data_IF_977892647725
#
_entry.id   IF_977892647725
#
_cell.length_a   1.000
_cell.length_b   1.000
_cell.length_c   1.000
_cell.angle_alpha   90.00
_cell.angle_beta   90.00
_cell.angle_gamma   90.00
#
_symmetry.space_group_name_H-M   'P 1'
#
loop_
_entity.id
_entity.type
_entity.pdbx_description
1 polymer ?
#
# COMPACT_ATOMS: atom_id res chain seq x y z
N UNK A 1 0.44 6.14 -3.37
CA UNK A 1 0.01 6.11 -1.92
C UNK A 1 -1.54 6.21 -2.12
N UNK A 2 -2.42 6.81 -2.33
CA UNK A 2 -3.53 6.98 -2.83
C UNK A 2 -4.58 5.82 -3.56
N UNK A 3 -4.29 4.82 -3.53
CA UNK A 3 -4.95 3.52 -4.08
C UNK A 3 -4.52 2.51 -3.18
N UNK A 4 -3.22 2.89 -1.86
CA UNK A 4 -3.29 1.85 -0.94
C UNK A 4 -4.37 2.37 -0.19
N UNK A 5 -4.56 3.42 0.05
CA UNK A 5 -5.58 4.50 0.66
C UNK A 5 -7.45 3.88 0.26
N UNK A 6 -7.31 4.25 -1.24
CA UNK A 6 -8.81 3.62 -1.95
C UNK A 6 -8.98 2.68 -1.65
N UNK A 7 -7.55 1.76 -1.43
CA UNK A 7 -8.32 -0.40 -1.73
C UNK A 7 -8.84 -0.09 -0.41
N UNK A 8 -7.87 0.25 0.64
CA UNK A 8 -8.32 0.08 2.45
C UNK A 8 -9.89 0.29 2.89
N UNK A 9 -9.87 1.67 2.44
CA UNK A 9 -11.53 2.40 2.49
C UNK A 9 -12.50 1.83 1.89
N UNK A 10 -12.05 1.53 0.58
CA UNK A 10 -13.29 1.41 0.07
C UNK A 10 -13.88 -0.32 -0.21
N UNK A 11 -12.54 -1.23 0.17
CA UNK A 11 -12.69 -2.51 0.10
C UNK A 11 -12.17 -3.00 -1.61
N UNK A 12 -12.37 -2.21 -2.37
CA UNK A 12 -11.74 -2.26 -4.01
C UNK A 12 -10.13 -2.57 -4.12
N UNK A 13 -9.75 -3.67 -4.40
CA UNK A 13 -7.82 -3.38 -4.31
C UNK A 13 -7.81 -3.72 -6.10
N UNK A 14 -8.70 -3.39 -6.50
CA UNK A 14 -8.86 -3.59 -7.92
C UNK A 14 -7.08 -2.84 -8.77
N UNK A 15 -7.31 -1.52 -8.58
CA UNK A 15 -6.66 -0.73 -8.92
C UNK A 15 -4.97 -0.69 -8.54
N UNK A 16 -5.03 -1.14 -7.44
CA UNK A 16 -4.21 -1.49 -6.56
C UNK A 16 -3.18 -3.01 -7.16
N UNK A 17 -3.84 -3.97 -7.38
CA UNK A 17 -3.85 -5.56 -8.08
C UNK A 17 -3.24 -5.03 -9.40
N UNK A 18 -3.82 -3.96 -10.32
CA UNK A 18 -3.60 -4.11 -11.27
C UNK A 18 -1.92 -2.90 -11.95
N UNK A 19 -1.57 -2.84 -10.50
CA UNK A 19 -0.04 -2.25 -10.81
C UNK A 19 0.79 -3.15 -10.30
N UNK A 20 0.06 -4.18 -10.03
CA UNK A 20 1.17 -5.26 -8.74
C UNK A 20 1.64 -6.27 -9.91
N UNK A 21 3.22 -6.44 -10.16
CA UNK A 21 3.82 -7.40 -10.51
C UNK A 21 3.11 -8.78 -9.99
N UNK A 22 3.30 -10.25 -10.79
CA UNK A 22 2.94 -11.49 -10.09
C UNK A 22 4.15 -11.72 -9.00
N UNK A 23 5.15 -11.17 -8.71
CA UNK A 23 6.60 -11.77 -7.62
C UNK A 23 6.50 -10.54 -6.89
N UNK A 24 5.42 -9.36 -6.69
CA UNK A 24 5.28 -8.73 -5.85
C UNK A 24 4.21 -8.96 -4.41
N UNK A 25 4.94 -10.12 -3.38
CA UNK A 25 4.46 -10.32 -2.43
C UNK A 25 3.79 -10.21 -1.47
N UNK A 26 4.81 -8.67 -1.06
CA UNK A 26 3.78 -7.85 -0.44
C UNK A 26 2.74 -7.09 -0.63
N UNK A 27 2.97 -6.86 -2.17
CA UNK A 27 1.04 -6.75 -2.34
C UNK A 27 -0.24 -7.27 -2.49
N UNK A 28 0.15 -8.41 -3.50
CA UNK A 28 -0.25 -9.68 -3.10
C UNK A 28 -0.65 -10.01 -1.75
N UNK A 29 -0.17 -9.94 -0.41
CA UNK A 29 -0.04 -9.83 0.82
C UNK A 29 -1.46 -8.89 0.80
N UNK A 30 -0.88 -7.59 0.67
CA UNK A 30 -2.41 -6.02 1.03
C UNK A 30 -3.14 -6.44 0.08
N UNK A 31 -3.17 -7.14 -0.96
CA UNK A 31 -4.67 -6.91 -1.75
C UNK A 31 -5.44 -8.06 -0.80
N UNK A 32 -5.02 -9.41 -0.71
CA UNK A 32 -5.68 -10.26 0.35
C UNK A 32 -5.98 -9.58 1.45
N UNK A 33 -5.64 -8.88 2.20
CA UNK A 33 -5.88 -8.13 3.43
C UNK A 33 -7.25 -7.51 3.26
N UNK A 34 -6.96 -6.49 1.75
CA UNK A 34 -8.49 -5.99 1.79
C UNK A 34 -9.54 -7.36 1.01
N UNK A 35 -9.14 -7.98 0.31
CA UNK A 35 -10.23 -8.55 0.17
C UNK A 35 -11.19 -9.43 1.33
N UNK A 36 -10.19 -9.86 2.36
CA UNK A 36 -10.70 -10.58 3.55
C UNK A 36 -11.22 -10.00 4.37
N UNK A 37 -10.85 -8.25 4.14
CA UNK A 37 -12.20 -7.50 5.79
C UNK A 37 -13.06 -7.33 4.64
N UNK A 38 -13.09 -7.08 2.89
CA UNK A 38 -14.58 -6.87 2.72
C UNK A 38 -15.81 -8.02 2.60
N UNK A 39 -14.98 -9.50 2.96
CA UNK A 39 -15.60 -10.88 2.84
C UNK A 39 -16.36 -10.45 3.86
N UNK A 40 -15.56 -10.26 5.25
CA UNK A 40 -15.90 -9.78 6.44
C UNK A 40 -17.13 -9.13 6.86
N UNK A 41 -17.08 -8.04 6.08
CA UNK A 41 -17.96 -6.85 6.15
C UNK A 41 -17.62 -5.65 7.13
N UNK A 42 -16.34 -5.78 7.16
CA UNK A 42 -15.71 -4.82 7.99
C UNK A 42 -15.52 -3.15 6.78
N UNK A 43 -15.08 -2.25 7.20
CA UNK A 43 -14.79 -1.21 6.72
C UNK A 43 -13.74 -0.45 7.40
N UNK A 44 -13.27 0.24 6.72
CA UNK A 44 -11.92 0.81 7.17
C UNK A 44 -12.13 2.33 7.02
N UNK A 45 -11.54 3.28 8.11
CA UNK A 45 -11.61 4.59 8.19
C UNK A 45 -9.91 4.77 8.19
N UNK A 46 -9.60 6.07 7.97
CA UNK A 46 -8.09 6.81 8.30
C UNK A 46 -7.49 6.15 7.21
N UNK A 47 -5.90 5.91 6.98
CA UNK A 47 -5.25 5.18 6.38
C UNK A 47 -4.25 6.44 5.58
N UNK A 48 -4.78 7.66 5.76
CA UNK A 48 -4.04 9.07 5.51
C UNK A 48 -2.14 8.90 5.11
N UNK A 49 -2.03 8.71 3.85
CA UNK A 49 -1.00 9.03 3.76
C UNK A 49 0.08 9.88 3.45
N UNK A 50 0.90 10.79 4.50
CA UNK A 50 1.69 12.21 3.63
C UNK A 50 3.53 11.28 3.38
N UNK A 51 3.67 11.48 2.35
CA UNK A 51 4.98 11.75 1.82
C UNK A 51 5.78 12.70 1.76
N UNK A 52 6.99 12.55 3.09
CA UNK A 52 8.05 13.44 3.15
C UNK A 52 8.91 13.81 1.83
N UNK A 53 9.65 12.43 1.78
CA UNK A 53 10.60 12.50 0.96
C UNK A 53 10.47 11.44 -0.36
N UNK A 54 10.76 11.59 -1.40
CA UNK A 54 11.04 10.34 -2.53
C UNK A 54 12.85 10.45 -2.28
N UNK A 55 13.21 9.07 -2.87
CA UNK A 55 14.88 9.09 -3.60
C UNK A 55 14.31 7.98 -4.59
N UNK A 56 14.08 8.15 -6.03
CA UNK A 56 14.18 7.23 -6.99
C UNK A 56 15.56 7.49 -7.70
N UNK A 57 16.20 5.78 -7.66
CA UNK A 57 17.28 6.00 -8.60
C UNK A 57 17.11 5.01 -9.94
N UNK A 58 17.17 5.25 -10.94
CA UNK A 58 17.62 4.71 -11.76
C UNK A 58 17.96 3.36 -11.78
N UNK A 59 17.85 2.16 -12.00
CA UNK A 59 18.76 1.07 -12.71
C UNK A 59 19.17 0.86 -14.08
N UNK A 60 17.89 0.94 -14.17
CA UNK A 60 18.28 0.17 -16.11
C UNK A 60 17.29 1.53 -17.14
N UNK A 61 18.06 2.52 -18.01
CA UNK A 61 17.46 3.78 -18.14
C UNK A 61 16.33 3.23 -18.82
N UNK A 62 15.07 4.11 -18.85
CA UNK A 62 14.04 4.52 -18.93
C UNK A 62 13.09 3.10 -18.50
N UNK A 63 13.33 2.01 -18.11
CA UNK A 63 13.11 0.88 -17.95
C UNK A 63 12.73 -0.08 -16.37
N UNK A 64 13.90 0.57 -15.61
CA UNK A 64 13.48 0.19 -13.90
C UNK A 64 14.39 0.94 -13.23
N UNK A 65 13.22 1.20 -12.11
CA UNK A 65 13.73 1.97 -10.90
C UNK A 65 13.75 1.51 -9.82
N UNK A 66 14.48 1.98 -8.49
CA UNK A 66 14.06 1.81 -7.09
C UNK A 66 13.08 2.43 -6.70
N UNK A 67 12.96 2.98 -5.69
CA UNK A 67 11.90 4.27 -5.17
C UNK A 67 12.07 4.11 -3.85
N UNK A 68 13.07 4.67 -2.97
CA UNK A 68 12.44 4.42 -1.42
C UNK A 68 11.91 6.26 -0.95
N UNK A 69 10.55 5.68 -0.31
CA UNK A 69 9.75 6.53 -0.02
C UNK A 69 9.66 6.96 1.96
N UNK A 70 9.93 8.30 1.80
CA UNK A 70 9.89 8.50 3.72
C UNK A 70 8.51 8.98 3.98
N UNK A 71 7.44 8.30 4.66
CA UNK A 71 6.23 8.95 4.80
C UNK A 71 5.90 8.77 6.15
N UNK A 72 4.37 9.28 6.52
CA UNK A 72 3.76 8.85 7.82
C UNK A 72 1.98 8.46 7.02
N UNK A 73 2.05 7.17 8.08
CA UNK A 73 0.81 6.33 7.68
C UNK A 73 -0.38 6.88 8.95
N UNK A 74 -1.09 7.70 8.79
CA UNK A 74 -1.76 8.54 9.54
C UNK A 74 -2.77 7.28 10.02
N UNK A 75 -3.25 7.48 11.43
CA UNK A 75 -3.88 7.08 12.54
C UNK A 75 -5.65 5.59 11.37
N UNK A 76 -5.62 4.56 11.87
CA UNK A 76 -6.89 4.00 11.15
C UNK A 76 -7.66 2.87 12.08
N UNK A 77 -9.22 3.36 11.78
CA UNK A 77 -10.11 1.91 12.39
C UNK A 77 -10.68 1.46 11.44
N UNK A 78 -10.47 0.06 11.90
CA UNK A 78 -11.48 -1.29 11.41
C UNK A 78 -12.41 -1.51 12.34
N UNK A 79 -13.78 -1.29 11.55
CA UNK A 79 -15.01 -1.90 12.32
C UNK A 79 -15.56 -3.27 11.61
N UNK A 80 -16.36 -3.67 12.42
CA UNK A 80 -17.02 -4.95 11.46
C UNK A 80 -18.71 -4.44 11.15
N UNK A 81 -19.84 -5.02 10.90
CA UNK A 81 -20.70 -4.74 10.39
C UNK A 81 -21.59 -4.02 11.36
N UNK A 82 -21.36 -4.03 12.84
CA UNK A 82 -22.22 -3.66 14.23
C UNK A 82 -21.43 -2.43 14.62
N UNK A 83 -20.82 -2.16 14.02
CA UNK A 83 -19.79 -0.78 14.50
C UNK A 83 -18.66 -1.05 15.40
N UNK A 84 -18.46 -2.53 15.22
CA UNK A 84 -17.62 -2.71 16.70
C UNK A 84 -16.27 -2.51 15.77
N UNK A 85 -15.13 -2.00 17.00
CA UNK A 85 -13.92 -2.07 16.65
C UNK A 85 -13.27 -3.20 16.66
N UNK A 86 -12.45 -3.52 14.93
CA UNK A 86 -12.22 -5.17 15.34
C UNK A 86 -10.28 -4.71 15.14
N UNK A 87 -10.05 -3.41 14.88
CA UNK A 87 -8.41 -3.13 14.50
C UNK A 87 -8.52 -1.68 14.49
N UNK A 88 -7.25 -1.52 15.50
CA UNK A 88 -6.99 -0.22 14.87
C UNK A 88 -5.49 0.27 15.08
N UNK A 89 -4.82 1.24 14.72
CA UNK A 89 -3.84 1.49 14.18
C UNK A 89 -3.14 3.26 14.48
N UNK A 90 -2.41 3.24 15.15
CA UNK A 90 -2.05 4.56 15.36
C UNK A 90 -1.06 4.95 14.38
N UNK A 91 -0.88 6.29 14.15
CA UNK A 91 -0.42 7.10 13.21
C UNK A 91 1.05 6.56 13.17
N UNK A 92 2.07 6.67 12.01
CA UNK A 92 3.52 5.48 12.17
C UNK A 92 4.06 5.92 10.73
N UNK A 93 5.74 6.30 11.35
CA UNK A 93 6.82 6.88 10.09
C UNK A 93 6.71 5.69 9.47
N UNK A 94 7.02 5.34 7.73
CA UNK A 94 7.72 4.15 7.49
C UNK A 94 8.57 4.95 6.40
N UNK A 95 9.52 3.47 5.68
CA UNK A 95 10.07 3.78 4.85
C UNK A 95 9.66 2.48 3.93
N UNK A 96 9.01 3.40 2.48
CA UNK A 96 9.15 1.98 1.25
C UNK A 96 9.71 2.14 0.51
N UNK A 97 10.34 1.01 -0.14
CA UNK A 97 11.40 0.43 -0.91
C UNK A 97 10.26 -0.25 -2.11
N UNK A 98 10.37 0.62 -3.21
CA UNK A 98 10.03 0.30 -4.41
C UNK A 98 10.87 -0.28 -5.48
N UNK A 99 10.84 -1.40 -5.69
CA UNK A 99 10.98 -2.06 -7.40
C UNK A 99 10.49 -1.85 -8.10
N UNK A 100 10.28 -1.32 -9.44
CA UNK A 100 9.25 -0.66 -10.46
C UNK A 100 10.24 -0.69 -11.46
N UNK A 101 8.89 -1.57 -12.44
CA UNK A 101 9.79 -1.94 -14.25
C UNK A 101 8.58 -1.36 -14.77
N UNK A 102 8.90 -0.44 -15.96
CA UNK A 102 8.25 0.08 -17.15
C UNK A 102 8.34 -1.04 -18.40
N UNK A 103 6.73 -1.33 -18.86
CA UNK A 103 6.73 -2.51 -19.71
C UNK A 103 5.15 -1.77 -20.27
N UNK A 104 5.45 -0.37 -20.64
CA UNK A 104 3.86 0.03 -21.36
C UNK A 104 3.24 0.75 -20.13
N UNK A 105 3.39 0.20 -19.15
CA UNK A 105 2.56 1.11 -17.51
C UNK A 105 3.81 0.64 -16.78
N UNK A 106 3.52 1.73 -15.87
CA UNK A 106 4.60 1.01 -14.51
C UNK A 106 4.18 -0.03 -13.48
N UNK A 107 4.58 -0.97 -13.29
CA UNK A 107 4.82 -1.91 -12.45
C UNK A 107 5.76 -1.97 -11.37
N UNK A 108 4.78 -2.82 -10.30
CA UNK A 108 5.62 -2.79 -8.59
C UNK A 108 5.97 -4.24 -8.47
N UNK A 109 7.19 -4.50 -9.20
CA UNK A 109 7.91 -5.84 -8.71
C UNK A 109 8.18 -6.45 -7.68
N UNK A 110 8.65 -5.39 -6.76
CA UNK A 110 8.91 -5.30 -5.26
C UNK A 110 8.39 -4.31 -4.36
N UNK A 111 7.61 -4.77 -2.84
CA UNK A 111 7.70 -3.26 -2.08
C UNK A 111 8.12 -3.89 -0.53
N UNK A 112 9.21 -3.38 -0.65
CA UNK A 112 9.48 -3.62 0.82
C UNK A 112 8.53 -2.52 2.06
N UNK A 113 8.75 -3.14 3.40
CA UNK A 113 7.83 -2.16 4.41
C UNK A 113 8.67 -2.08 5.48
N UNK A 114 9.71 -0.80 6.43
CA UNK A 114 10.07 -0.36 7.58
C UNK A 114 9.81 0.40 8.16
N UNK A 115 9.68 0.18 9.38
CA UNK A 115 9.17 1.21 10.71
C UNK A 115 10.45 2.35 10.24
N UNK A 116 10.34 3.79 10.14
CA UNK A 116 11.22 4.61 10.36
C UNK A 116 11.59 4.51 12.09
N UNK A 117 13.10 4.44 11.90
CA UNK A 117 14.20 3.88 13.02
C UNK A 117 14.24 5.62 13.66
#
# INVERSE_FOLDING_TARGET
>A
MALYTYARVTGDPSLLAGLSGPDCATCTAIVGQVDAAREQGNHAEGYAITVHQSNPTELVTGESFTVELHLTEGSSVVRDESGTVVSETAETDRVLRFGLRWSGNWIVEALGVEAAG
#
